data_IF_734185181821
#
_entry.id   IF_734185181821
#
_cell.length_a   1.000
_cell.length_b   1.000
_cell.length_c   1.000
_cell.angle_alpha   90.00
_cell.angle_beta   90.00
_cell.angle_gamma   90.00
#
_symmetry.space_group_name_H-M   'P 1'
#
loop_
_entity.id
_entity.type
_entity.pdbx_description
1 polymer ?
#
# COMPACT_ATOMS: atom_id res chain seq x y z
N UNK A 1 45.09 -63.48 25.97
CA UNK A 1 44.26 -62.99 26.92
C UNK A 1 43.82 -61.86 26.16
N UNK A 2 42.41 -62.00 25.80
CA UNK A 2 42.15 -61.14 24.47
C UNK A 2 40.47 -60.40 25.55
N UNK A 3 40.64 -59.45 25.86
CA UNK A 3 39.44 -59.10 26.52
C UNK A 3 38.65 -58.55 25.17
N UNK A 4 37.48 -58.65 26.00
CA UNK A 4 36.41 -58.34 24.27
C UNK A 4 35.78 -57.04 25.24
N UNK A 5 35.33 -56.09 24.03
CA UNK A 5 35.09 -55.29 24.65
C UNK A 5 33.36 -55.01 25.08
N UNK A 6 33.05 -54.97 26.32
CA UNK A 6 31.48 -55.24 26.59
C UNK A 6 30.54 -54.32 25.76
N UNK A 7 29.07 -54.51 25.23
CA UNK A 7 28.50 -53.34 24.33
C UNK A 7 27.71 -52.52 25.67
N UNK A 8 28.53 -51.93 26.52
CA UNK A 8 28.43 -51.04 27.62
C UNK A 8 27.49 -49.29 26.80
N UNK A 9 27.28 -49.66 25.47
CA UNK A 9 26.70 -48.34 24.85
C UNK A 9 25.32 -48.07 24.55
N UNK A 10 24.99 -49.43 24.05
CA UNK A 10 23.61 -49.67 23.23
C UNK A 10 22.18 -48.68 24.00
N UNK A 11 22.06 -49.03 25.45
CA UNK A 11 21.31 -48.86 26.38
C UNK A 11 21.29 -47.04 26.15
N UNK A 12 22.53 -46.42 26.82
CA UNK A 12 22.91 -45.16 26.54
C UNK A 12 22.61 -44.32 25.75
N UNK A 13 23.18 -44.97 24.53
CA UNK A 13 22.72 -44.35 22.94
C UNK A 13 21.24 -44.16 22.91
N UNK A 14 20.23 -45.35 23.11
CA UNK A 14 19.31 -45.73 23.45
C UNK A 14 18.47 -44.43 23.95
N UNK A 15 18.40 -43.99 24.82
CA UNK A 15 18.17 -42.96 25.95
C UNK A 15 18.34 -41.83 25.44
N UNK A 16 19.26 -41.41 25.20
CA UNK A 16 19.96 -40.19 24.56
C UNK A 16 19.15 -39.64 23.47
N UNK A 17 18.76 -41.00 22.47
CA UNK A 17 18.06 -40.57 21.01
C UNK A 17 16.44 -40.22 21.72
N UNK A 18 16.51 -40.94 22.77
CA UNK A 18 15.10 -40.99 22.93
C UNK A 18 14.98 -39.43 23.80
N UNK A 19 15.72 -38.89 24.54
CA UNK A 19 15.71 -37.82 25.45
C UNK A 19 15.74 -36.22 24.11
N UNK A 20 16.88 -36.59 22.96
CA UNK A 20 16.90 -35.97 21.93
C UNK A 20 15.45 -35.74 21.44
N UNK A 21 14.73 -36.60 21.13
CA UNK A 21 13.53 -36.89 19.90
C UNK A 21 12.88 -36.45 20.81
N UNK A 22 12.74 -36.27 22.35
CA UNK A 22 11.58 -35.89 23.23
C UNK A 22 11.63 -34.37 23.37
N UNK A 23 13.00 -33.63 22.97
CA UNK A 23 12.95 -32.73 23.10
C UNK A 23 12.70 -31.50 21.88
N UNK A 24 13.08 -32.15 20.91
CA UNK A 24 12.52 -32.07 19.33
C UNK A 24 10.89 -31.77 19.29
N UNK A 25 10.20 -32.96 19.93
CA UNK A 25 9.02 -32.92 19.92
C UNK A 25 8.35 -31.72 20.40
N UNK A 26 9.28 -31.31 22.08
CA UNK A 26 8.94 -29.97 22.82
C UNK A 26 8.89 -28.92 22.06
N UNK A 27 9.69 -28.64 21.76
CA UNK A 27 9.94 -27.81 20.89
C UNK A 27 9.53 -27.66 19.82
N UNK A 28 9.16 -28.07 18.79
CA UNK A 28 8.24 -28.20 17.73
C UNK A 28 7.07 -27.84 18.70
N UNK A 29 6.16 -28.07 19.18
CA UNK A 29 4.71 -28.26 19.70
C UNK A 29 4.77 -26.49 20.33
N UNK A 30 5.93 -26.35 21.12
CA UNK A 30 6.06 -24.56 21.35
C UNK A 30 6.21 -23.71 20.45
N UNK A 31 6.86 -23.89 19.21
CA UNK A 31 7.14 -23.18 18.19
C UNK A 31 5.47 -22.79 17.42
N UNK A 32 4.45 -24.59 17.09
CA UNK A 32 3.61 -24.43 16.96
C UNK A 32 2.22 -23.26 17.19
N UNK A 33 2.53 -23.52 18.50
CA UNK A 33 1.74 -22.28 19.76
C UNK A 33 2.00 -21.61 19.36
N UNK A 34 3.25 -20.69 19.26
CA UNK A 34 3.59 -19.68 19.48
C UNK A 34 3.39 -18.71 18.12
N UNK A 35 3.43 -19.99 17.03
CA UNK A 35 2.94 -19.27 15.51
C UNK A 35 1.39 -19.52 15.55
N UNK A 36 0.64 -20.45 15.99
CA UNK A 36 -0.90 -20.01 16.29
C UNK A 36 -1.38 -18.85 16.99
N UNK A 37 -0.24 -18.36 17.93
CA UNK A 37 -0.77 -17.03 18.73
C UNK A 37 -0.65 -15.66 18.47
N UNK A 38 0.10 -16.08 17.41
CA UNK A 38 0.69 -14.90 16.40
C UNK A 38 0.22 -14.53 15.17
N UNK A 39 -0.44 -16.16 15.10
CA UNK A 39 -1.14 -15.63 13.63
C UNK A 39 -3.05 -15.15 13.53
N UNK A 40 -3.12 -15.00 14.29
CA UNK A 40 -4.42 -14.10 14.84
C UNK A 40 -4.03 -12.58 15.02
N UNK A 41 -3.20 -11.92 16.05
CA UNK A 41 -3.59 -10.52 15.73
C UNK A 41 -2.71 -9.91 14.22
N UNK A 42 -1.33 -10.72 14.07
CA UNK A 42 -1.12 -10.57 12.71
C UNK A 42 -1.98 -10.53 11.21
N UNK A 43 -2.70 -11.37 11.54
CA UNK A 43 -3.81 -11.78 10.19
C UNK A 43 -5.22 -10.54 10.78
N UNK A 44 -5.31 -10.06 11.63
CA UNK A 44 -6.31 -9.04 11.33
C UNK A 44 -5.42 -7.44 11.11
N UNK A 45 -4.39 -7.78 11.83
CA UNK A 45 -3.27 -6.33 11.39
C UNK A 45 -3.15 -6.16 9.65
N UNK A 46 -2.67 -7.16 9.11
CA UNK A 46 -2.76 -7.69 7.64
C UNK A 46 -3.87 -7.31 7.29
N UNK A 47 -4.94 -7.78 7.49
CA UNK A 47 -6.48 -7.62 6.91
C UNK A 47 -6.99 -6.15 6.89
N UNK A 48 -6.56 -5.27 8.23
CA UNK A 48 -6.83 -3.65 8.73
C UNK A 48 -5.70 -3.20 7.25
N UNK A 49 -4.49 -3.63 7.59
CA UNK A 49 -3.20 -2.72 6.34
C UNK A 49 -4.09 -2.79 4.56
N UNK A 50 -4.37 -4.31 4.37
CA UNK A 50 -4.90 -4.36 3.23
C UNK A 50 -5.97 -3.16 2.86
N UNK A 51 -7.03 -3.53 3.71
CA UNK A 51 -8.42 -2.53 3.67
C UNK A 51 -7.49 -1.01 3.39
N UNK A 52 -7.07 -0.67 4.16
CA UNK A 52 -6.46 0.84 4.55
C UNK A 52 -5.78 1.58 3.35
N UNK A 53 -4.86 0.78 2.50
CA UNK A 53 -4.03 0.53 1.27
C UNK A 53 -5.42 0.70 0.36
N UNK A 54 -6.06 -0.21 -0.15
CA UNK A 54 -7.24 -0.01 -0.80
C UNK A 54 -8.14 1.17 -0.76
N UNK A 55 -8.68 1.53 0.51
CA UNK A 55 -9.14 3.09 0.84
C UNK A 55 -8.26 4.16 0.00
N UNK A 56 -6.98 4.31 0.34
CA UNK A 56 -5.95 4.65 -0.28
C UNK A 56 -5.77 5.31 -1.48
N UNK A 57 -5.75 3.74 -2.10
CA UNK A 57 -5.94 3.90 -3.70
C UNK A 57 -7.13 4.49 -4.38
N UNK A 58 -8.51 4.10 -3.68
CA UNK A 58 -9.77 4.16 -4.35
C UNK A 58 -9.64 5.93 -3.81
N UNK A 59 -9.29 6.45 -2.62
CA UNK A 59 -9.54 7.70 -2.29
C UNK A 59 -7.91 8.42 -3.57
N UNK A 60 -7.26 8.30 -3.82
CA UNK A 60 -6.51 9.15 -5.01
C UNK A 60 -6.64 8.75 -6.02
N UNK A 61 -7.88 7.44 -7.00
CA UNK A 61 -8.25 7.43 -7.79
C UNK A 61 -9.54 8.60 -8.22
N UNK A 62 -10.39 8.94 -6.84
CA UNK A 62 -11.37 9.94 -6.32
C UNK A 62 -10.58 11.17 -7.01
N UNK A 63 -10.05 11.26 -6.19
CA UNK A 63 -9.35 13.10 -6.50
C UNK A 63 -8.86 12.60 -7.89
N UNK A 64 -7.97 11.65 -8.33
CA UNK A 64 -8.06 12.17 -10.05
C UNK A 64 -9.33 12.40 -11.00
N UNK A 65 -9.72 11.91 -10.48
CA UNK A 65 -11.12 11.55 -11.47
C UNK A 65 -11.61 12.98 -11.21
N UNK A 66 -11.77 13.78 -10.10
CA UNK A 66 -12.50 14.88 -9.97
C UNK A 66 -11.15 16.24 -10.32
N UNK A 67 -10.17 15.77 -10.52
CA UNK A 67 -9.08 16.95 -11.29
C UNK A 67 -9.46 16.45 -12.43
N UNK A 68 -9.93 15.65 -13.39
CA UNK A 68 -9.99 15.33 -14.44
C UNK A 68 -11.04 15.75 -14.89
N UNK A 69 -12.03 15.95 -14.42
CA UNK A 69 -13.46 16.50 -14.29
C UNK A 69 -13.26 17.93 -14.78
N UNK A 70 -12.88 18.60 -13.53
CA UNK A 70 -12.58 20.24 -13.37
C UNK A 70 -11.93 20.64 -14.46
N UNK A 71 -10.82 19.85 -14.40
CA UNK A 71 -9.63 20.48 -15.93
C UNK A 71 -10.73 20.17 -17.00
N UNK A 72 -11.16 19.19 -17.26
CA UNK A 72 -12.40 18.98 -18.70
C UNK A 72 -12.86 20.34 -18.94
N UNK A 73 -13.50 21.16 -17.99
CA UNK A 73 -14.20 22.34 -18.16
C UNK A 73 -13.36 23.65 -18.79
N UNK A 74 -12.03 23.31 -17.88
CA UNK A 74 -11.13 24.31 -18.86
C UNK A 74 -10.24 24.07 -19.96
N UNK A 75 -10.96 24.10 -21.21
CA UNK A 75 -10.78 24.09 -21.84
C UNK A 75 -11.22 24.90 -23.19
N UNK A 76 -10.91 25.28 -24.37
CA UNK A 76 -11.67 26.13 -25.77
C UNK A 76 -12.45 25.71 -25.83
N UNK A 77 -13.96 26.01 -25.50
CA UNK A 77 -15.21 25.56 -25.79
C UNK A 77 -15.29 25.48 -27.72
N UNK A 78 -17.07 24.81 -28.25
CA UNK A 78 -16.79 24.83 -29.48
C UNK A 78 -16.89 26.51 -30.45
N UNK A 79 -17.14 27.27 -29.41
CA UNK A 79 -17.56 28.80 -30.47
C UNK A 79 -15.87 28.91 -30.00
N UNK A 80 -14.98 28.68 -29.50
CA UNK A 80 -13.72 29.40 -29.56
C UNK A 80 -13.31 29.99 -28.69
N UNK A 81 -14.37 29.74 -27.60
CA UNK A 81 -14.23 31.07 -25.98
C UNK A 81 -13.69 29.63 -24.89
N UNK A 82 -13.36 30.63 -23.22
CA UNK A 82 -12.94 29.49 -22.59
C UNK A 82 -14.00 29.05 -21.97
N UNK A 83 -14.14 27.53 -21.79
CA UNK A 83 -15.44 26.93 -21.43
C UNK A 83 -15.22 26.89 -19.56
N UNK A 84 -14.30 27.38 -19.46
CA UNK A 84 -14.29 28.02 -17.64
C UNK A 84 -15.14 28.86 -17.33
N UNK A 85 -14.34 30.40 -18.03
CA UNK A 85 -15.50 31.89 -17.53
C UNK A 85 -15.91 32.00 -18.91
N UNK A 86 -15.93 31.09 -19.66
CA UNK A 86 -17.50 32.27 -21.01
C UNK A 86 -16.24 33.07 -21.96
N UNK A 87 -15.23 33.71 -21.26
CA UNK A 87 -14.67 35.16 -22.36
C UNK A 87 -14.48 34.02 -23.61
N UNK A 88 -14.44 35.49 -24.49
CA UNK A 88 -14.47 34.95 -26.00
C UNK A 88 -13.33 35.73 -26.43
N UNK A 89 -12.71 36.42 -25.69
CA UNK A 89 -11.35 37.16 -25.78
C UNK A 89 -10.17 35.98 -24.99
N UNK A 90 -8.68 35.45 -26.26
CA UNK A 90 -7.73 34.43 -25.54
C UNK A 90 -6.85 35.02 -24.40
N UNK A 91 -7.21 34.26 -23.43
CA UNK A 91 -6.59 34.16 -22.27
C UNK A 91 -4.62 34.68 -22.64
N UNK A 92 -4.07 35.63 -21.77
CA UNK A 92 -2.55 35.65 -22.47
C UNK A 92 -2.14 35.40 -20.84
N UNK A 93 -0.43 35.55 -21.06
CA UNK A 93 -0.35 35.30 -19.77
C UNK A 93 0.79 36.68 -19.27
N UNK A 94 0.40 37.29 -18.30
CA UNK A 94 0.42 38.73 -18.01
C UNK A 94 1.84 38.97 -18.08
N UNK A 95 3.06 38.35 -17.65
CA UNK A 95 4.08 38.51 -18.10
C UNK A 95 5.07 38.55 -19.71
N UNK A 96 4.69 37.93 -20.30
CA UNK A 96 4.94 37.67 -21.55
C UNK A 96 3.79 37.89 -22.97
N UNK A 97 2.58 38.31 -22.36
CA UNK A 97 1.53 38.78 -23.39
C UNK A 97 1.41 37.63 -24.30
N UNK A 98 1.77 36.42 -24.34
CA UNK A 98 1.34 35.50 -25.06
C UNK A 98 0.62 34.35 -24.72
N UNK A 99 -0.78 34.13 -25.79
CA UNK A 99 -1.54 33.31 -25.85
C UNK A 99 -1.72 32.34 -24.69
N UNK A 100 -2.35 31.68 -23.52
CA UNK A 100 -2.03 30.46 -23.15
C UNK A 100 -3.27 30.01 -22.61
N UNK A 101 -3.78 28.57 -22.81
CA UNK A 101 -4.52 27.52 -22.52
C UNK A 101 -5.21 28.30 -21.28
N UNK A 102 -6.49 27.94 -21.55
CA UNK A 102 -7.78 28.11 -20.57
C UNK A 102 -7.40 27.27 -18.93
N UNK A 103 -6.89 26.18 -18.93
CA UNK A 103 -6.05 25.42 -17.96
C UNK A 103 -5.00 26.02 -17.32
N UNK A 104 -3.96 26.54 -17.85
CA UNK A 104 -3.26 27.53 -17.47
C UNK A 104 -3.20 29.03 -17.14
N UNK A 105 -4.47 29.41 -16.99
CA UNK A 105 -4.54 30.87 -17.14
C UNK A 105 -5.01 30.47 -15.85
N UNK A 106 -6.32 29.60 -15.45
CA UNK A 106 -7.07 29.51 -14.25
C UNK A 106 -6.36 28.19 -13.51
N UNK A 107 -5.67 28.20 -13.28
CA UNK A 107 -4.92 26.64 -12.45
C UNK A 107 -5.35 27.10 -10.59
N UNK A 108 -4.90 28.43 -10.67
CA UNK A 108 -4.66 28.72 -9.08
C UNK A 108 -7.15 28.77 -8.70
N UNK A 109 -7.57 28.81 -9.49
CA UNK A 109 -8.68 28.43 -9.26
C UNK A 109 -9.27 27.40 -9.32
N UNK A 110 -9.06 26.32 -10.67
CA UNK A 110 -9.08 24.75 -10.78
C UNK A 110 -8.12 24.26 -9.51
N UNK A 111 -6.78 24.98 -9.02
CA UNK A 111 -6.44 23.72 -7.25
C UNK A 111 -7.67 24.54 -6.26
N UNK A 112 -8.39 25.53 -6.23
CA UNK A 112 -9.19 25.48 -5.18
C UNK A 112 -10.36 24.83 -5.39
N UNK A 113 -10.92 24.62 -6.79
CA UNK A 113 -12.69 23.52 -6.74
C UNK A 113 -11.88 22.58 -6.76
N UNK A 114 -10.34 21.61 -6.81
CA UNK A 114 -10.38 20.45 -6.81
C UNK A 114 -9.96 20.50 -4.92
N UNK A 115 -9.36 21.34 -4.30
CA UNK A 115 -9.34 21.40 -2.93
C UNK A 115 -10.40 20.84 -2.27
N UNK A 116 -10.28 19.51 -1.27
CA UNK A 116 -11.64 19.30 -0.93
C UNK A 116 -12.11 20.38 -0.12
N UNK A 117 -13.67 20.95 -0.12
CA UNK A 117 -14.78 21.76 1.00
C UNK A 117 -14.01 21.25 1.89
N UNK A 118 -13.59 21.92 3.07
CA UNK A 118 -12.74 21.54 4.36
C UNK A 118 -14.27 21.30 4.91
#
# INVERSE_FOLDING_TARGET
>A
MARRPSPAGGCGTLIGVLLLVGLAILVIKWALITAAILAVPFGVWWLVDRSRQRRRVDAAGAAAARRAEVESRAVVDAAGGCGWCGSRIPHRDDRTGVPVSPRRFHRDEIEETIAPTS
#
